data_IF_111153096291
#
_entry.id   IF_111153096291
#
_cell.length_a   1.000
_cell.length_b   1.000
_cell.length_c   1.000
_cell.angle_alpha   90.00
_cell.angle_beta   90.00
_cell.angle_gamma   90.00
#
_symmetry.space_group_name_H-M   'P 1'
#
loop_
_entity.id
_entity.type
_entity.pdbx_description
1 polymer ?
#
# COMPACT_ATOMS: atom_id res chain seq x y z
N UNK A 1 47.41 -1.42 15.31
CA UNK A 1 46.80 -1.21 13.84
C UNK A 1 45.28 -0.82 14.43
N UNK A 2 44.43 -0.25 15.15
CA UNK A 2 44.03 0.68 16.12
C UNK A 2 43.09 1.53 15.88
N UNK A 3 43.88 2.51 15.11
CA UNK A 3 43.79 4.28 15.05
C UNK A 3 43.01 4.55 13.94
N UNK A 4 43.13 3.47 12.60
CA UNK A 4 42.52 4.02 11.46
C UNK A 4 41.09 3.67 11.09
N UNK A 5 40.44 2.48 11.90
CA UNK A 5 39.21 2.28 11.69
C UNK A 5 38.22 2.80 12.41
N UNK A 6 38.29 4.17 13.52
CA UNK A 6 37.90 4.82 14.03
C UNK A 6 37.52 6.02 13.09
N UNK A 7 38.29 6.25 12.89
CA UNK A 7 38.17 7.97 11.72
C UNK A 7 37.88 7.52 10.60
N UNK A 8 37.70 6.28 10.19
CA UNK A 8 37.12 6.21 8.32
C UNK A 8 35.60 6.21 8.90
N UNK A 9 34.89 5.51 10.40
CA UNK A 9 33.49 5.44 10.65
C UNK A 9 33.14 6.88 10.79
N UNK A 10 33.87 7.84 11.84
CA UNK A 10 33.51 9.07 11.83
C UNK A 10 33.49 9.88 10.98
N UNK A 11 34.40 9.57 9.59
CA UNK A 11 33.82 10.40 8.51
C UNK A 11 32.73 10.16 7.40
N UNK A 12 32.62 8.65 7.60
CA UNK A 12 31.33 8.17 6.82
C UNK A 12 30.27 9.02 7.52
N UNK A 13 30.12 8.95 9.00
CA UNK A 13 28.90 9.29 9.34
C UNK A 13 28.86 10.78 9.75
N UNK A 14 29.64 11.13 9.73
CA UNK A 14 29.38 13.06 9.50
C UNK A 14 29.01 13.45 7.98
N UNK A 15 29.61 12.50 6.84
CA UNK A 15 29.59 13.17 5.23
C UNK A 15 27.54 12.41 4.74
N UNK A 16 27.36 11.42 5.35
CA UNK A 16 26.37 11.09 5.55
C UNK A 16 24.92 11.51 6.21
N UNK A 17 25.55 12.22 7.64
CA UNK A 17 24.84 13.39 8.06
C UNK A 17 24.50 14.93 7.52
N UNK A 18 25.52 15.35 6.88
CA UNK A 18 26.16 16.27 5.81
C UNK A 18 24.98 16.27 4.48
N UNK A 19 25.10 15.42 4.14
CA UNK A 19 24.19 14.93 3.07
C UNK A 19 22.69 14.20 3.21
N UNK A 20 22.30 13.84 3.99
CA UNK A 20 20.97 14.11 4.82
C UNK A 20 20.42 15.42 4.99
N UNK A 21 21.32 16.32 5.60
CA UNK A 21 21.13 17.70 6.28
C UNK A 21 20.85 18.57 4.83
N UNK A 22 21.38 18.71 3.49
CA UNK A 22 22.09 18.88 1.97
C UNK A 22 20.34 18.77 1.57
N UNK A 23 20.81 17.24 1.68
CA UNK A 23 19.37 16.84 1.20
C UNK A 23 17.78 17.28 1.86
N UNK A 24 17.07 17.26 2.90
CA UNK A 24 16.41 17.64 3.76
C UNK A 24 16.43 19.41 3.03
N UNK A 25 17.33 20.17 2.92
CA UNK A 25 17.31 21.58 3.20
C UNK A 25 16.89 21.55 1.61
N UNK A 26 17.30 20.62 0.38
CA UNK A 26 16.87 20.41 -1.09
C UNK A 26 15.60 20.38 -0.83
N UNK A 27 14.51 19.56 -0.85
CA UNK A 27 13.88 19.71 -0.52
C UNK A 27 12.60 19.67 0.07
N UNK A 28 12.97 20.88 1.03
CA UNK A 28 11.97 21.86 1.44
C UNK A 28 11.84 23.12 0.47
N UNK A 29 13.44 23.48 -0.75
CA UNK A 29 13.26 24.23 -1.66
C UNK A 29 12.52 23.64 -3.39
N UNK A 30 11.88 22.54 -2.77
CA UNK A 30 11.05 22.05 -4.19
C UNK A 30 9.84 22.46 -4.33
N UNK A 31 9.48 23.23 -5.75
CA UNK A 31 8.38 24.22 -5.97
C UNK A 31 7.29 23.28 -5.67
N UNK A 32 5.89 23.88 -5.43
CA UNK A 32 4.98 23.32 -5.21
C UNK A 32 4.41 23.09 -6.52
N UNK A 33 3.52 21.56 -6.53
CA UNK A 33 2.81 21.58 -7.78
C UNK A 33 1.45 22.25 -8.14
N UNK A 34 1.05 22.49 -9.19
CA UNK A 34 -0.16 23.56 -9.54
C UNK A 34 -1.32 22.39 -9.23
N UNK A 35 -2.25 23.34 -8.26
CA UNK A 35 -3.46 22.77 -7.91
C UNK A 35 -4.07 22.53 -9.49
N UNK A 36 -4.06 23.18 -10.93
CA UNK A 36 -4.69 22.92 -11.84
C UNK A 36 -3.68 21.64 -12.45
N UNK A 37 -4.79 20.68 -12.91
CA UNK A 37 -4.62 19.74 -13.80
C UNK A 37 -4.05 20.00 -15.10
N UNK A 38 -2.39 19.05 -15.06
CA UNK A 38 -2.06 18.82 -16.26
C UNK A 38 -1.54 17.96 -16.86
N UNK A 39 -1.25 17.69 -18.30
CA UNK A 39 -0.98 16.47 -18.93
C UNK A 39 -1.82 16.07 -19.49
N UNK A 40 -1.55 14.94 -20.19
CA UNK A 40 -2.75 14.42 -21.59
C UNK A 40 -3.71 13.49 -20.72
N UNK A 41 -4.96 13.61 -21.27
CA UNK A 41 -5.61 12.14 -20.67
C UNK A 41 -4.64 10.57 -20.11
N UNK A 42 -5.12 9.86 -19.49
CA UNK A 42 -4.75 8.58 -19.36
C UNK A 42 -4.84 7.86 -21.04
N UNK A 43 -3.69 6.87 -21.55
CA UNK A 43 -3.68 6.09 -22.13
C UNK A 43 -2.95 4.94 -22.11
N UNK A 44 -3.85 3.61 -23.05
CA UNK A 44 -5.29 3.72 -23.55
C UNK A 44 -5.81 4.14 -22.85
N UNK A 45 -7.47 4.40 -23.33
CA UNK A 45 -8.69 4.80 -22.81
C UNK A 45 -9.22 3.41 -22.74
N UNK A 46 -9.40 2.69 -20.63
CA UNK A 46 -10.17 1.94 -20.08
C UNK A 46 -10.87 0.78 -21.22
N UNK A 47 -11.72 1.60 -21.93
CA UNK A 47 -12.46 0.96 -22.29
C UNK A 47 -12.47 0.75 -24.08
N UNK A 48 -11.24 0.84 -24.97
CA UNK A 48 -11.18 1.00 -25.67
C UNK A 48 -10.93 -0.30 -25.76
N UNK A 49 -10.46 -0.87 -27.66
CA UNK A 49 -10.08 -2.24 -27.93
C UNK A 49 -8.75 -2.16 -27.30
N UNK A 50 -8.39 -2.67 -27.26
CA UNK A 50 -6.78 -3.60 -26.12
C UNK A 50 -6.12 -4.92 -26.95
N UNK A 51 -5.14 -5.02 -27.33
CA UNK A 51 -4.55 -5.88 -28.35
C UNK A 51 -5.87 -6.73 -29.28
N UNK A 52 -5.87 -8.02 -29.25
CA UNK A 52 -7.30 -8.46 -29.86
C UNK A 52 -8.01 -8.14 -28.83
N UNK A 53 -8.62 -7.79 -28.07
CA UNK A 53 -9.62 -7.53 -26.90
C UNK A 53 -10.73 -6.36 -27.62
N UNK A 54 -11.84 -6.89 -28.11
CA UNK A 54 -12.32 -5.35 -28.57
C UNK A 54 -12.98 -4.08 -27.53
N UNK A 55 -13.14 -3.57 -27.84
CA UNK A 55 -13.67 -1.90 -27.28
C UNK A 55 -14.86 -2.49 -26.32
N UNK A 56 -14.57 -2.33 -24.99
CA UNK A 56 -15.98 -2.80 -23.81
C UNK A 56 -16.98 -1.96 -23.85
N UNK A 57 -18.43 -2.65 -23.76
CA UNK A 57 -19.54 -1.93 -24.18
C UNK A 57 -20.31 -2.35 -23.01
N UNK A 58 -20.13 -3.43 -22.26
CA UNK A 58 -20.81 -4.01 -21.18
C UNK A 58 -20.44 -3.97 -19.88
N UNK A 59 -20.96 -4.38 -18.55
CA UNK A 59 -19.95 -4.32 -17.37
C UNK A 59 -19.67 -6.07 -17.55
N UNK A 60 -20.67 -6.39 -18.59
CA UNK A 60 -20.37 -8.67 -18.73
C UNK A 60 -19.00 -8.45 -18.94
N UNK A 61 -18.82 -7.43 -20.51
CA UNK A 61 -17.83 -7.66 -21.29
C UNK A 61 -16.13 -7.22 -20.21
N UNK A 62 -16.49 -6.13 -19.15
CA UNK A 62 -15.51 -5.76 -18.53
C UNK A 62 -15.04 -6.89 -17.35
N UNK A 63 -16.37 -7.21 -16.91
CA UNK A 63 -16.14 -8.49 -15.99
C UNK A 63 -15.59 -9.74 -16.32
N UNK A 64 -16.05 -10.47 -16.96
CA UNK A 64 -16.02 -11.88 -18.05
C UNK A 64 -14.15 -12.04 -19.00
N UNK A 65 -13.91 -10.45 -19.25
CA UNK A 65 -13.15 -10.49 -20.37
C UNK A 65 -11.81 -9.60 -20.28
N UNK A 66 -11.98 -8.19 -19.98
CA UNK A 66 -10.81 -7.49 -19.77
C UNK A 66 -10.30 -7.11 -18.49
N UNK A 67 -11.02 -7.46 -17.36
CA UNK A 67 -10.66 -7.33 -16.16
C UNK A 67 -9.55 -8.85 -15.65
N UNK A 68 -9.97 -9.82 -16.04
CA UNK A 68 -8.82 -10.88 -16.59
C UNK A 68 -7.89 -10.87 -16.90
N UNK A 69 -8.05 -9.94 -18.19
CA UNK A 69 -6.80 -9.72 -19.13
C UNK A 69 -5.71 -8.92 -18.59
N UNK A 70 -6.33 -8.04 -18.26
CA UNK A 70 -5.58 -6.97 -17.51
C UNK A 70 -4.93 -6.93 -15.82
N UNK A 71 -5.40 -8.42 -15.06
CA UNK A 71 -4.81 -8.64 -14.17
C UNK A 71 -3.57 -9.65 -14.27
N UNK A 72 -3.82 -10.67 -15.64
CA UNK A 72 -2.81 -11.41 -16.20
C UNK A 72 -1.62 -10.20 -16.57
N UNK A 73 -2.13 -9.46 -17.58
CA UNK A 73 -0.94 -8.03 -17.95
C UNK A 73 -0.35 -6.99 -16.66
N UNK A 74 -0.72 -6.94 -15.82
CA UNK A 74 -0.24 -6.53 -14.62
C UNK A 74 0.92 -7.87 -13.60
N UNK A 75 0.59 -8.83 -13.87
CA UNK A 75 1.62 -10.23 -13.54
C UNK A 75 2.49 -9.96 -14.77
N UNK A 76 2.21 -9.96 -15.87
CA UNK A 76 3.14 -10.58 -16.94
C UNK A 76 4.08 -9.18 -16.50
N UNK A 77 3.97 -8.07 -17.06
CA UNK A 77 4.62 -6.93 -17.40
C UNK A 77 5.09 -6.32 -16.37
N UNK A 78 4.59 -6.22 -14.95
CA UNK A 78 4.85 -5.20 -13.67
C UNK A 78 5.03 -5.80 -12.42
N UNK A 79 4.54 -6.53 -11.71
CA UNK A 79 4.94 -7.11 -10.91
C UNK A 79 4.76 -7.96 -10.33
N UNK A 80 4.98 -9.19 -11.59
CA UNK A 80 5.27 -10.35 -11.20
C UNK A 80 4.16 -11.52 -11.01
N UNK A 81 4.03 -12.71 -11.22
CA UNK A 81 2.88 -13.22 -10.72
C UNK A 81 2.72 -13.57 -9.36
N UNK A 82 1.62 -13.83 -9.04
CA UNK A 82 0.93 -13.51 -8.04
C UNK A 82 1.18 -14.95 -6.94
N UNK A 83 1.63 -14.58 -5.40
CA UNK A 83 1.90 -15.77 -5.06
C UNK A 83 0.69 -16.81 -4.58
N UNK A 84 0.66 -18.28 -4.80
CA UNK A 84 -0.60 -18.69 -4.40
C UNK A 84 -1.29 -18.42 -3.04
N UNK A 85 -2.89 -18.65 -2.83
CA UNK A 85 -3.31 -18.57 -2.06
C UNK A 85 -2.93 -19.78 -1.18
N UNK A 86 -2.82 -19.38 0.19
CA UNK A 86 -2.27 -20.19 1.13
C UNK A 86 -3.23 -20.13 2.65
N UNK A 87 -3.15 -21.17 3.58
CA UNK A 87 -3.88 -21.12 4.93
C UNK A 87 -3.36 -20.16 6.13
N UNK A 88 -3.55 -20.14 6.90
CA UNK A 88 -2.52 -19.56 7.98
C UNK A 88 -3.24 -20.61 9.59
N UNK A 89 -1.65 -20.15 10.29
CA UNK A 89 -1.97 -20.15 11.61
C UNK A 89 -1.80 -19.05 12.31
N UNK A 90 -2.26 -19.22 13.36
CA UNK A 90 -2.04 -18.43 14.51
C UNK A 90 -1.11 -18.82 15.69
N UNK A 91 0.44 -18.58 15.26
CA UNK A 91 1.19 -19.46 16.51
C UNK A 91 0.95 -19.05 17.74
N UNK A 92 0.49 -17.70 18.23
CA UNK A 92 0.61 -16.74 19.15
C UNK A 92 -0.28 -15.79 19.40
N UNK A 93 -1.05 -15.18 20.21
CA UNK A 93 -1.89 -14.36 20.31
C UNK A 93 -1.89 -13.64 21.84
N UNK A 94 -1.26 -12.35 22.39
CA UNK A 94 -1.20 -11.79 23.28
C UNK A 94 -1.79 -10.54 23.78
N UNK A 95 -2.18 -10.06 24.53
CA UNK A 95 -2.45 -9.06 25.12
C UNK A 95 -1.80 -8.18 25.55
N UNK A 96 -1.09 -6.67 24.83
CA UNK A 96 -0.24 -6.06 24.71
C UNK A 96 -0.88 -4.94 26.31
N UNK A 97 -2.03 -4.34 25.61
CA UNK A 97 -2.77 -3.56 26.49
C UNK A 97 -4.48 -3.75 26.59
N UNK A 98 -4.68 -3.99 27.35
CA UNK A 98 -6.05 -3.78 27.79
C UNK A 98 -7.08 -2.60 28.22
N UNK A 99 -7.86 -2.34 27.90
CA UNK A 99 -8.53 -1.52 28.12
C UNK A 99 -9.26 -0.98 29.48
N UNK A 100 -8.28 -0.76 30.23
CA UNK A 100 -8.32 0.31 31.51
C UNK A 100 -9.14 1.42 31.42
N UNK A 101 -9.17 2.03 32.44
CA UNK A 101 -10.25 3.86 32.49
C UNK A 101 -9.19 4.36 31.74
N UNK A 102 -9.85 5.04 31.04
CA UNK A 102 -9.03 5.72 30.08
C UNK A 102 -7.96 5.23 28.46
N UNK A 103 -7.80 4.06 28.77
CA UNK A 103 -7.63 3.13 27.25
C UNK A 103 -8.17 3.34 26.06
N UNK A 104 -7.50 3.42 25.01
CA UNK A 104 -8.12 3.59 23.90
C UNK A 104 -9.16 2.24 22.96
N UNK A 105 -8.84 1.09 23.88
CA UNK A 105 -9.11 -0.29 23.14
C UNK A 105 -8.38 -1.00 24.13
N UNK A 106 -8.41 -2.31 23.07
CA UNK A 106 -7.38 -3.47 23.42
C UNK A 106 -6.41 -3.77 22.52
N UNK A 107 -4.99 -3.72 22.36
CA UNK A 107 -3.93 -3.94 21.60
C UNK A 107 -3.49 -5.38 21.71
N UNK A 108 -3.63 -5.63 20.66
CA UNK A 108 -2.91 -7.54 20.61
C UNK A 108 -2.09 -7.80 19.62
N UNK A 109 -0.50 -8.79 20.08
CA UNK A 109 0.15 -8.78 18.94
C UNK A 109 -0.47 -10.61 19.24
N UNK A 110 -0.26 -10.97 17.43
CA UNK A 110 -0.72 -11.69 16.49
C UNK A 110 0.54 -12.05 16.00
N UNK A 111 1.22 -13.67 16.27
CA UNK A 111 2.12 -14.06 15.60
C UNK A 111 1.48 -15.03 14.52
N UNK A 112 1.65 -14.84 13.17
CA UNK A 112 0.91 -15.54 11.90
C UNK A 112 2.00 -16.48 10.95
N UNK A 113 1.81 -17.54 11.10
CA UNK A 113 2.77 -18.18 9.80
C UNK A 113 1.60 -18.79 8.82
N UNK A 114 2.14 -18.38 7.71
CA UNK A 114 1.56 -18.45 6.37
C UNK A 114 1.70 -20.07 5.79
N UNK A 115 0.80 -20.43 5.53
CA UNK A 115 1.10 -22.12 5.31
C UNK A 115 1.64 -22.09 4.14
N UNK A 116 2.59 -21.71 3.23
CA UNK A 116 3.33 -22.39 2.29
C UNK A 116 3.65 -23.10 1.63
N UNK A 117 3.22 -23.77 0.48
CA UNK A 117 3.45 -25.59 0.04
C UNK A 117 4.66 -25.88 0.58
N UNK A 118 6.27 -25.26 -0.12
CA UNK A 118 7.18 -25.13 -0.24
C UNK A 118 7.82 -24.56 1.26
N UNK A 119 9.08 -25.33 1.42
CA UNK A 119 9.90 -24.51 2.41
C UNK A 119 10.90 -23.22 2.41
N UNK A 120 10.99 -22.45 2.38
CA UNK A 120 11.30 -21.17 2.36
C UNK A 120 12.71 -20.45 3.03
N UNK A 121 13.50 -19.37 2.66
CA UNK A 121 14.38 -19.10 3.47
C UNK A 121 13.90 -18.31 4.98
N UNK A 122 12.47 -18.39 5.03
CA UNK A 122 12.49 -17.87 6.61
C UNK A 122 12.81 -18.73 7.89
N UNK A 123 12.96 -17.92 9.09
CA UNK A 123 13.24 -19.06 10.09
C UNK A 123 11.81 -20.15 10.22
N UNK A 124 12.67 -21.23 10.10
CA UNK A 124 11.45 -22.24 10.38
C UNK A 124 10.30 -22.75 8.74
N UNK A 125 11.25 -22.34 7.86
CA UNK A 125 10.69 -22.65 6.63
C UNK A 125 9.74 -22.15 6.11
N UNK A 126 8.75 -21.36 6.83
CA UNK A 126 7.48 -20.50 6.33
C UNK A 126 7.57 -19.12 6.68
N UNK A 127 6.66 -18.09 6.27
CA UNK A 127 6.47 -16.79 6.57
C UNK A 127 5.92 -16.68 8.07
N UNK A 128 6.34 -15.77 8.55
CA UNK A 128 5.85 -15.46 10.22
C UNK A 128 5.79 -13.82 9.99
N UNK A 129 4.63 -13.82 10.24
CA UNK A 129 4.11 -12.59 10.49
C UNK A 129 3.76 -11.85 11.80
N UNK A 130 3.93 -10.79 12.38
CA UNK A 130 3.73 -10.37 13.66
C UNK A 130 2.60 -8.86 13.27
N UNK A 131 1.11 -9.47 13.72
CA UNK A 131 0.47 -8.81 13.27
C UNK A 131 -0.10 -7.60 14.70
N UNK A 132 0.20 -6.37 14.89
CA UNK A 132 -0.93 -6.02 15.63
C UNK A 132 -1.89 -5.38 15.16
N UNK A 133 -2.94 -5.61 16.62
CA UNK A 133 -4.05 -5.41 15.99
C UNK A 133 -4.87 -4.61 17.77
N UNK A 134 -5.41 -3.51 17.39
CA UNK A 134 -5.96 -2.56 18.40
C UNK A 134 -7.76 -2.78 17.94
N UNK A 135 -8.38 -2.82 18.64
CA UNK A 135 -10.08 -3.11 18.75
C UNK A 135 -10.65 -1.81 19.71
N UNK A 136 -11.44 -0.86 19.24
CA UNK A 136 -12.08 -0.05 20.41
C UNK A 136 -12.79 -0.54 21.56
N UNK A 137 -13.04 0.69 22.60
CA UNK A 137 -13.98 -0.05 23.38
C UNK A 137 -15.59 -0.34 22.92
N UNK A 138 -16.27 -1.19 23.53
CA UNK A 138 -17.32 -1.41 23.34
C UNK A 138 -18.13 -2.42 22.46
N UNK A 139 -18.84 -2.57 21.83
CA UNK A 139 -19.43 -4.07 21.29
C UNK A 139 -19.35 -4.02 19.76
N UNK A 140 -18.54 -4.84 19.46
CA UNK A 140 -18.27 -4.86 17.77
C UNK A 140 -19.31 -5.37 16.99
N UNK A 141 -19.50 -5.30 15.65
CA UNK A 141 -17.89 -5.95 15.19
C UNK A 141 -17.77 -4.96 14.72
N UNK A 142 -16.03 -3.98 14.90
CA UNK A 142 -15.28 -2.92 14.07
C UNK A 142 -15.17 -2.91 12.72
N UNK A 143 -15.69 -1.87 11.86
CA UNK A 143 -14.38 -1.45 10.80
C UNK A 143 -13.03 -1.39 11.10
N UNK A 144 -12.23 -2.34 9.73
CA UNK A 144 -10.67 -2.46 10.53
C UNK A 144 -10.21 -1.97 9.75
N UNK A 145 -8.76 -0.64 9.92
CA UNK A 145 -8.59 -0.30 8.84
C UNK A 145 -6.83 -0.91 8.52
N UNK A 146 -6.57 -1.65 7.79
CA UNK A 146 -5.10 -2.46 7.20
C UNK A 146 -4.36 -1.90 6.99
N UNK A 147 -3.11 -1.75 7.05
CA UNK A 147 -1.80 -1.65 5.81
C UNK A 147 -0.48 -2.25 6.79
N UNK A 148 0.73 -2.33 5.88
CA UNK A 148 1.74 -2.44 6.36
C UNK A 148 2.45 -1.26 6.27
N UNK A 149 3.76 -1.61 7.37
CA UNK A 149 4.63 0.24 7.79
C UNK A 149 5.89 -0.43 7.53
N UNK A 150 6.47 0.55 7.08
CA UNK A 150 8.09 0.71 7.11
C UNK A 150 8.84 0.16 8.10
N UNK A 151 8.73 0.47 9.58
CA UNK A 151 9.27 0.10 10.22
C UNK A 151 8.42 -1.20 11.21
N UNK A 152 9.17 -1.73 11.45
CA UNK A 152 8.41 -3.22 12.16
C UNK A 152 7.67 -2.56 13.51
N UNK A 153 6.90 -3.67 13.94
CA UNK A 153 5.81 -3.56 15.21
C UNK A 153 6.40 -2.74 16.05
N UNK A 154 7.53 -3.07 17.05
CA UNK A 154 7.76 -1.94 18.04
C UNK A 154 7.68 -0.36 17.49
N UNK A 155 7.85 0.03 16.01
CA UNK A 155 8.02 1.41 16.28
C UNK A 155 6.01 2.06 16.18
N UNK A 156 5.53 0.96 16.14
CA UNK A 156 4.49 1.37 16.30
C UNK A 156 3.46 1.62 17.88
N UNK A 157 4.58 0.52 18.81
CA UNK A 157 3.50 -0.01 19.65
C UNK A 157 4.43 1.78 20.73
N UNK A 158 3.86 1.86 21.73
CA UNK A 158 4.09 2.92 23.20
C UNK A 158 5.96 2.46 23.68
N UNK A 159 6.93 3.26 23.56
CA UNK A 159 7.63 2.96 24.43
C UNK A 159 7.89 1.49 25.20
N UNK A 160 7.02 1.57 26.18
CA UNK A 160 6.93 0.63 27.46
C UNK A 160 6.08 -1.06 27.01
N UNK A 161 6.08 -1.12 26.06
CA UNK A 161 5.74 -2.62 25.46
C UNK A 161 6.86 -3.38 25.38
N UNK A 162 8.20 -2.72 24.72
CA UNK A 162 9.53 -3.84 25.26
C UNK A 162 9.75 -4.64 24.31
N UNK A 163 9.35 -5.31 23.29
CA UNK A 163 10.21 -6.95 22.73
C UNK A 163 9.89 -6.00 21.12
N UNK A 164 11.22 -6.26 20.96
CA UNK A 164 11.14 -6.36 19.25
C UNK A 164 10.52 -7.74 18.36
N UNK A 165 9.32 -7.11 17.62
CA UNK A 165 8.96 -8.09 17.15
C UNK A 165 9.29 -8.67 15.48
N UNK A 166 10.49 -8.06 15.34
CA UNK A 166 11.19 -8.15 13.53
C UNK A 166 12.04 -9.42 14.14
N UNK A 167 12.13 -10.27 13.03
CA UNK A 167 13.42 -11.19 13.19
C UNK A 167 14.21 -10.55 11.98
N UNK A 168 13.85 -9.76 11.16
CA UNK A 168 14.72 -8.58 9.96
C UNK A 168 15.72 -7.89 10.25
N UNK A 169 16.91 -7.09 9.50
CA UNK A 169 17.32 -5.99 9.61
C UNK A 169 16.56 -5.26 9.50
N UNK A 170 15.68 -3.82 10.04
CA UNK A 170 15.68 -2.75 9.95
C UNK A 170 16.17 -1.86 8.91
N UNK A 171 15.27 -1.38 7.77
CA UNK A 171 16.26 -0.20 7.69
C UNK A 171 16.74 0.66 8.56
N UNK A 172 18.35 1.65 8.38
CA UNK A 172 18.68 2.63 9.29
C UNK A 172 17.69 3.68 10.12
N UNK A 173 16.59 3.85 9.51
CA UNK A 173 15.71 5.46 9.87
C UNK A 173 14.91 4.38 10.74
N UNK A 174 14.74 3.71 10.81
CA UNK A 174 14.12 2.56 11.98
C UNK A 174 14.34 2.32 12.80
N UNK A 175 15.76 2.55 13.57
CA UNK A 175 16.69 2.16 14.25
C UNK A 175 16.48 4.13 15.66
N UNK A 176 15.35 3.72 16.99
CA UNK A 176 15.58 4.69 17.51
C UNK A 176 16.40 5.59 18.18
N UNK A 177 17.32 7.08 17.27
CA UNK A 177 18.11 7.37 17.48
C UNK A 177 18.36 9.17 17.04
N UNK A 178 19.36 9.74 17.36
CA UNK A 178 19.24 11.00 16.14
C UNK A 178 18.88 10.94 14.67
N UNK A 179 18.62 9.66 13.76
CA UNK A 179 18.03 9.65 13.01
C UNK A 179 16.36 9.57 12.85
N UNK A 180 15.55 9.40 14.03
CA UNK A 180 14.54 8.65 14.02
C UNK A 180 13.62 10.49 13.99
N UNK A 181 14.68 11.31 14.67
CA UNK A 181 13.64 12.52 14.68
C UNK A 181 13.94 13.34 13.14
N UNK A 182 14.39 13.36 12.33
CA UNK A 182 14.60 13.91 11.17
C UNK A 182 13.89 12.88 10.45
N UNK A 183 13.45 11.70 10.40
CA UNK A 183 12.66 11.22 9.91
C UNK A 183 11.12 11.37 10.19
N UNK A 184 10.90 11.38 11.29
CA UNK A 184 9.82 12.55 12.14
C UNK A 184 9.45 13.88 10.93
N UNK A 185 10.62 14.87 11.10
CA UNK A 185 10.29 16.02 11.00
C UNK A 185 9.99 15.93 9.09
N UNK A 186 10.96 15.00 8.32
CA UNK A 186 10.39 14.75 7.18
C UNK A 186 9.46 13.56 6.48
N UNK A 187 9.47 12.99 7.08
CA UNK A 187 8.25 11.86 6.78
C UNK A 187 6.78 12.04 7.43
N UNK A 188 6.73 12.64 8.36
CA UNK A 188 5.82 13.36 9.20
C UNK A 188 5.68 12.63 10.71
N UNK A 189 5.13 12.95 11.27
CA UNK A 189 4.43 12.01 12.72
C UNK A 189 3.96 10.88 12.23
N UNK A 190 3.12 10.37 11.25
CA UNK A 190 2.80 9.12 11.34
C UNK A 190 3.61 8.26 10.04
N UNK A 191 4.29 8.81 10.14
CA UNK A 191 5.29 7.57 9.14
C UNK A 191 5.15 6.16 9.70
N UNK A 192 5.65 6.11 11.18
CA UNK A 192 5.63 5.00 11.70
C UNK A 192 4.44 4.33 12.97
N UNK A 193 3.85 5.37 13.04
CA UNK A 193 2.38 5.43 14.03
C UNK A 193 1.73 5.97 13.25
N UNK A 194 0.54 4.90 13.42
CA UNK A 194 -1.10 5.98 13.18
C UNK A 194 -1.55 6.65 14.56
N UNK A 195 -2.09 6.90 14.25
CA UNK A 195 -3.14 7.88 15.18
C UNK A 195 -4.13 6.98 15.91
N UNK A 196 -3.64 5.96 16.83
CA UNK A 196 -4.36 5.02 17.36
C UNK A 196 -5.87 5.49 18.20
N UNK A 197 -5.39 6.93 19.01
CA UNK A 197 -6.39 7.88 19.72
C UNK A 197 -7.58 8.05 18.95
N UNK A 198 -7.57 8.64 17.51
CA UNK A 198 -8.44 8.97 16.28
C UNK A 198 -9.01 7.92 15.90
N UNK A 199 -8.97 7.05 15.85
CA UNK A 199 -9.16 5.77 15.15
C UNK A 199 -10.24 5.03 16.07
N UNK A 200 -9.89 4.83 16.96
CA UNK A 200 -10.64 4.73 18.60
C UNK A 200 -12.19 4.83 19.00
N UNK A 201 -11.38 7.04 18.81
CA UNK A 201 -12.57 7.34 19.56
C UNK A 201 -13.65 7.35 18.13
N UNK A 202 -13.38 6.95 16.72
CA UNK A 202 -14.26 6.56 15.23
C UNK A 202 -14.51 5.41 15.23
N UNK A 203 -14.58 4.62 16.31
CA UNK A 203 -15.13 3.11 15.92
C UNK A 203 -14.37 2.00 15.26
N UNK A 204 -13.22 2.67 14.76
CA UNK A 204 -12.25 1.76 13.73
C UNK A 204 -11.16 1.15 14.57
N UNK A 205 -11.19 0.23 14.47
CA UNK A 205 -10.10 -1.44 14.58
C UNK A 205 -8.75 -0.67 13.49
N UNK A 206 -7.83 -1.09 14.46
CA UNK A 206 -6.52 -0.84 13.00
C UNK A 206 -5.56 -2.37 13.09
N UNK A 207 -5.46 -3.06 11.65
CA UNK A 207 -4.06 -3.78 11.72
C UNK A 207 -3.13 -3.69 11.39
N UNK A 208 -1.71 -3.91 11.62
CA UNK A 208 -0.69 -3.62 11.12
C UNK A 208 0.28 -4.22 11.31
N UNK A 209 1.40 -4.25 10.31
CA UNK A 209 2.48 -5.50 9.71
C UNK A 209 2.88 -5.36 9.63
N UNK A 210 4.37 -5.63 9.60
CA UNK A 210 5.95 -4.68 8.55
C UNK A 210 5.87 -6.31 7.41
N UNK A 211 5.45 -5.77 6.50
CA UNK A 211 6.13 -6.46 4.95
C UNK A 211 6.68 -7.05 4.85
N UNK A 212 7.74 -6.37 5.95
CA UNK A 212 9.61 -6.82 5.14
C UNK A 212 9.61 -8.49 5.89
N UNK A 213 8.90 -8.83 7.08
CA UNK A 213 8.59 -10.19 7.74
C UNK A 213 8.55 -11.29 6.95
N UNK A 214 8.15 -11.37 5.55
CA UNK A 214 7.45 -12.07 4.16
C UNK A 214 8.92 -11.86 3.00
N UNK A 215 9.20 -10.40 3.07
CA UNK A 215 10.05 -9.69 1.51
C UNK A 215 10.76 -8.99 2.50
N UNK A 216 12.06 -9.45 2.54
CA UNK A 216 13.07 -7.86 3.22
C UNK A 216 13.02 -7.26 1.89
N UNK A 217 13.14 -5.81 2.00
CA UNK A 217 12.94 -4.35 1.04
C UNK A 217 14.58 -3.82 1.48
N UNK A 218 15.24 -5.28 0.90
CA UNK A 218 16.72 -5.03 0.45
C UNK A 218 16.75 -5.88 -1.09
N UNK A 219 17.70 -5.08 -1.71
CA UNK A 219 17.32 -6.03 -3.02
C UNK A 219 18.55 -7.17 -3.09
N UNK A 220 19.27 -7.19 -2.14
CA UNK A 220 20.25 -8.50 -2.33
C UNK A 220 20.14 -9.33 -1.45
N UNK A 221 19.07 -8.79 -0.61
CA UNK A 221 18.29 -10.21 0.57
C UNK A 221 17.06 -10.96 0.05
N UNK A 222 16.39 -9.87 -1.06
CA UNK A 222 15.18 -10.46 -1.44
C UNK A 222 14.88 -11.84 -2.17
N UNK A 223 15.85 -12.06 -2.84
CA UNK A 223 15.57 -13.09 -3.84
C UNK A 223 15.15 -14.37 -4.03
N UNK A 224 16.11 -15.01 -2.81
CA UNK A 224 15.76 -16.28 -2.57
C UNK A 224 14.07 -16.34 -1.24
N UNK A 225 13.58 -15.36 -1.54
CA UNK A 225 12.04 -15.53 -0.63
C UNK A 225 11.46 -15.07 -1.59
N UNK A 226 11.44 -14.23 -2.51
CA UNK A 226 10.51 -13.82 -4.01
C UNK A 226 10.72 -15.08 -4.73
N UNK A 227 11.59 -16.00 -4.90
CA UNK A 227 11.91 -17.44 -5.09
C UNK A 227 11.02 -18.30 -4.90
N UNK A 228 10.90 -18.26 -3.28
CA UNK A 228 10.12 -19.01 -2.84
C UNK A 228 8.68 -19.09 -2.47
N UNK A 229 8.20 -17.80 -3.09
CA UNK A 229 6.91 -17.64 -2.99
C UNK A 229 6.38 -17.46 -4.49
N UNK A 230 7.38 -17.55 -5.52
CA UNK A 230 6.93 -17.19 -6.97
C UNK A 230 6.58 -18.71 -7.33
N UNK A 231 5.15 -18.84 -8.00
CA UNK A 231 4.52 -20.01 -8.40
C UNK A 231 5.45 -20.74 -9.56
N UNK A 232 5.37 -22.29 -8.83
CA UNK A 232 6.13 -23.34 -10.29
C UNK A 232 5.55 -23.33 -11.57
N UNK A 233 6.47 -22.98 -12.58
CA UNK A 233 6.33 -23.10 -13.81
C UNK A 233 5.91 -21.44 -14.34
N UNK A 234 6.12 -20.53 -13.40
CA UNK A 234 6.34 -18.91 -13.62
C UNK A 234 8.04 -19.04 -14.60
N UNK A 235 7.47 -18.38 -16.10
CA UNK A 235 8.97 -17.16 -16.49
C UNK A 235 9.82 -16.99 -15.66
N UNK A 236 10.95 -17.17 -15.79
CA UNK A 236 12.01 -15.98 -14.87
C UNK A 236 11.50 -14.38 -15.21
N UNK A 237 11.54 -13.81 -15.88
CA UNK A 237 10.93 -12.81 -16.30
C UNK A 237 9.35 -12.12 -15.88
N UNK A 238 8.41 -13.07 -15.13
CA UNK A 238 7.64 -12.98 -14.54
C UNK A 238 7.64 -13.05 -12.93
N UNK A 239 8.85 -13.32 -12.35
CA UNK A 239 8.90 -13.53 -11.36
C UNK A 239 8.17 -12.59 -10.43
N UNK A 240 7.91 -13.42 -9.33
CA UNK A 240 6.82 -12.39 -8.16
C UNK A 240 8.06 -11.33 -7.59
N UNK A 241 7.50 -9.98 -7.75
CA UNK A 241 8.19 -9.26 -7.41
C UNK A 241 7.34 -8.65 -5.91
N UNK A 242 8.71 -7.89 -5.10
CA UNK A 242 8.14 -7.51 -3.84
C UNK A 242 6.74 -6.88 -3.17
N UNK A 243 6.58 -6.33 -4.50
CA UNK A 243 5.07 -5.17 -4.44
C UNK A 243 4.05 -6.64 -4.30
N UNK A 244 4.66 -7.46 -5.31
CA UNK A 244 3.22 -8.66 -5.31
C UNK A 244 2.69 -9.61 -4.06
N UNK A 245 4.44 -9.57 -3.56
CA UNK A 245 4.69 -10.14 -2.48
C UNK A 245 3.69 -9.85 -1.16
N UNK A 246 3.75 -8.49 -1.24
CA UNK A 246 3.44 -7.46 0.48
C UNK A 246 1.71 -6.85 0.08
N UNK A 247 1.55 -7.33 -1.40
CA UNK A 247 0.02 -7.34 -1.58
C UNK A 247 -0.60 -8.44 -1.44
N UNK A 248 -0.37 -9.49 -1.41
CA UNK A 248 -0.24 -11.13 -1.17
C UNK A 248 -0.36 -11.29 0.56
N UNK A 249 0.57 -10.75 1.24
CA UNK A 249 0.53 -10.81 2.17
C UNK A 249 -0.79 -9.98 3.08
N UNK A 250 -0.59 -8.91 2.30
CA UNK A 250 -2.07 -8.19 2.73
C UNK A 250 -3.42 -8.62 2.37
N UNK A 251 -3.71 -9.43 1.44
CA UNK A 251 -4.25 -10.77 1.54
C UNK A 251 -4.69 -11.58 2.34
N UNK A 252 -3.39 -12.11 2.71
CA UNK A 252 -4.01 -13.22 3.79
C UNK A 252 -3.82 -12.66 5.07
N UNK A 253 -3.33 -11.24 5.48
CA UNK A 253 -3.91 -10.96 6.79
C UNK A 253 -5.09 -10.92 6.89
N UNK A 254 -6.26 -10.12 5.92
CA UNK A 254 -7.58 -9.94 5.27
C UNK A 254 -8.26 -11.51 5.75
N UNK A 255 -7.52 -12.62 5.43
CA UNK A 255 -8.07 -13.78 6.09
C UNK A 255 -8.41 -13.80 7.47
N UNK A 256 -6.99 -13.67 8.07
CA UNK A 256 -6.72 -13.65 9.42
C UNK A 256 -8.02 -12.33 10.21
N UNK A 257 -7.99 -11.38 9.55
CA UNK A 257 -8.76 -10.45 10.13
C UNK A 257 -10.55 -10.84 9.76
N UNK A 258 -10.71 -11.73 8.50
CA UNK A 258 -12.08 -11.99 8.24
C UNK A 258 -13.05 -13.18 9.29
N UNK A 259 -12.00 -13.71 10.01
CA UNK A 259 -12.08 -14.44 10.73
C UNK A 259 -12.16 -14.30 12.19
N UNK A 260 -11.59 -13.00 12.48
CA UNK A 260 -11.93 -12.33 14.17
C UNK A 260 -13.61 -11.77 14.23
N UNK A 261 -14.41 -12.50 15.12
CA UNK A 261 -15.42 -11.87 15.30
C UNK A 261 -16.49 -10.65 15.63
N UNK A 262 -14.91 -10.02 16.07
CA UNK A 262 -14.89 -8.47 16.87
C UNK A 262 -14.73 -7.28 15.31
N UNK A 263 -14.12 -8.05 14.39
CA UNK A 263 -14.39 -7.42 13.31
C UNK A 263 -15.85 -7.50 12.10
N UNK A 264 -15.92 -6.08 11.74
CA UNK A 264 -16.57 -6.17 10.31
C UNK A 264 -15.99 -6.79 9.56
N UNK A 265 -15.84 -8.15 8.67
CA UNK A 265 -15.44 -8.60 7.20
C UNK A 265 -15.68 -7.69 6.08
N UNK A 266 -17.09 -7.24 6.28
CA UNK A 266 -17.37 -6.65 4.79
C UNK A 266 -16.77 -4.92 5.23
N UNK A 267 -16.19 -4.64 6.19
CA UNK A 267 -15.61 -2.79 6.32
C UNK A 267 -14.41 -3.22 6.58
N UNK A 268 -13.90 -4.09 5.52
CA UNK A 268 -12.16 -3.95 5.93
C UNK A 268 -11.62 -3.07 4.97
N UNK A 269 -10.57 -2.69 5.33
CA UNK A 269 -10.32 -0.82 5.07
C UNK A 269 -8.17 -1.23 4.52
N UNK A 270 -8.16 -1.30 3.10
CA UNK A 270 -6.76 -1.09 3.27
C UNK A 270 -6.03 0.16 2.89
N UNK A 271 -5.01 0.49 3.52
CA UNK A 271 -4.60 1.24 3.49
C UNK A 271 -2.21 1.28 3.26
N UNK A 272 -1.97 2.40 2.95
CA UNK A 272 -0.40 2.29 2.71
C UNK A 272 -0.11 3.52 1.72
N UNK A 273 1.19 3.91 2.44
CA UNK A 273 2.01 4.96 2.04
C UNK A 273 2.96 4.45 1.01
N UNK A 274 3.42 5.67 0.03
CA UNK A 274 4.53 5.01 -0.47
C UNK A 274 4.58 3.48 -1.35
N UNK A 275 5.66 3.05 -1.23
CA UNK A 275 5.71 1.38 -1.86
C UNK A 275 4.27 0.16 -1.30
N UNK A 276 4.13 0.59 0.14
CA UNK A 276 2.68 0.14 0.94
C UNK A 276 1.36 0.71 0.20
N UNK A 277 1.41 1.42 -0.48
CA UNK A 277 -0.13 2.49 -1.16
C UNK A 277 0.59 1.39 -2.76
N UNK A 278 1.81 1.53 -3.10
CA UNK A 278 1.52 0.13 -4.31
C UNK A 278 0.66 -0.57 -3.97
N UNK A 279 1.41 -1.55 -3.10
CA UNK A 279 0.98 -2.72 -2.66
C UNK A 279 -0.72 -2.57 -2.15
N UNK A 280 -0.98 -2.22 -1.53
CA UNK A 280 -2.65 -2.06 -1.08
C UNK A 280 -3.76 -1.59 -2.43
N UNK A 281 -2.93 -1.64 -3.10
CA UNK A 281 -4.05 -0.71 -4.75
C UNK A 281 -3.77 -2.23 -5.52
N UNK A 282 -2.79 -2.62 -5.40
CA UNK A 282 -2.34 -4.44 -6.10
C UNK A 282 -3.57 -5.82 -5.20
N UNK A 283 -3.13 -5.19 -4.18
CA UNK A 283 -3.95 -6.34 -3.18
C UNK A 283 -5.42 -5.91 -3.35
N UNK A 284 -6.54 -4.95 -3.53
CA UNK A 284 -6.96 -4.70 -3.70
C UNK A 284 -8.24 -5.20 -5.04
N UNK A 285 -6.95 -4.91 -5.90
CA UNK A 285 -7.29 -5.33 -7.53
C UNK A 285 -7.42 -6.92 -7.41
N UNK A 286 -6.42 -7.55 -7.41
CA UNK A 286 -6.46 -9.26 -6.89
C UNK A 286 -7.81 -9.86 -5.91
N UNK A 287 -7.80 -9.06 -4.58
CA UNK A 287 -8.74 -9.26 -3.92
C UNK A 287 -9.79 -8.39 -4.00
N UNK A 288 -11.36 -9.32 -3.61
CA UNK A 288 -12.72 -8.65 -3.84
C UNK A 288 -12.65 -8.11 -2.67
N UNK A 289 -12.17 -8.47 -1.40
CA UNK A 289 -12.75 -7.77 0.20
C UNK A 289 -12.83 -6.45 0.81
N UNK A 290 -11.75 -6.16 0.46
CA UNK A 290 -11.14 -4.57 0.90
C UNK A 290 -12.41 -4.01 0.35
N UNK A 291 -13.10 -3.36 1.45
CA UNK A 291 -14.55 -2.39 1.13
C UNK A 291 -14.34 -1.21 1.03
N UNK A 292 -12.75 -0.68 1.00
CA UNK A 292 -12.28 0.54 0.44
C UNK A 292 -10.82 0.45 0.21
N UNK A 293 -9.77 1.22 -0.58
CA UNK A 293 -8.74 1.31 -0.72
C UNK A 293 -8.37 2.65 -0.24
N UNK A 294 -7.27 3.43 0.62
CA UNK A 294 -6.46 4.49 0.71
C UNK A 294 -5.02 4.74 -0.14
N UNK A 295 -4.38 4.78 -1.01
CA UNK A 295 -3.37 4.63 -1.18
C UNK A 295 -2.24 6.25 -1.14
N UNK A 296 -1.53 6.24 -0.24
CA UNK A 296 -1.08 7.73 -0.37
C UNK A 296 0.63 7.62 -0.68
N UNK A 297 0.47 8.54 -1.84
CA UNK A 297 2.00 8.90 -2.43
C UNK A 297 2.92 7.67 -3.29
N UNK A 298 1.44 7.13 -3.11
CA UNK A 298 1.76 5.71 -3.99
C UNK A 298 2.77 5.86 -5.54
N UNK A 299 3.07 7.00 -6.14
CA UNK A 299 3.50 6.86 -7.67
C UNK A 299 3.62 6.02 -8.33
N UNK A 300 4.58 6.07 -9.03
CA UNK A 300 4.54 5.23 -10.49
C UNK A 300 4.92 3.57 -10.21
N UNK A 301 3.82 2.99 -10.86
CA UNK A 301 3.42 1.36 -10.10
C UNK A 301 2.77 1.25 -8.94
N UNK A 302 2.12 2.59 -8.71
CA UNK A 302 0.75 2.97 -7.86
C UNK A 302 -0.07 3.26 -8.08
N UNK A 303 -0.37 4.62 -8.13
CA UNK A 303 -1.86 6.06 -8.16
C UNK A 303 -1.25 6.57 -9.59
N UNK A 304 0.17 6.48 -9.82
CA UNK A 304 0.39 7.34 -10.96
C UNK A 304 0.79 6.89 -12.87
N UNK A 305 0.56 7.43 -13.70
CA UNK A 305 0.53 6.82 -14.91
C UNK A 305 1.84 6.78 -14.87
N UNK A 306 2.07 5.70 -15.49
CA UNK A 306 3.61 5.03 -15.67
C UNK A 306 4.23 5.77 -16.81
N UNK A 307 3.16 5.60 -18.04
CA UNK A 307 4.01 5.98 -19.67
C UNK A 307 4.43 7.79 -19.68
N UNK A 308 3.76 8.60 -18.80
CA UNK A 308 4.32 9.49 -18.64
C UNK A 308 4.97 9.95 -18.00
N UNK A 309 6.55 10.74 -18.79
CA UNK A 309 8.10 11.12 -18.46
C UNK A 309 7.67 11.85 -17.35
N UNK A 310 7.08 11.77 -16.07
CA UNK A 310 7.02 12.61 -15.32
C UNK A 310 6.70 11.59 -13.68
N UNK A 311 7.53 12.77 -12.73
CA UNK A 311 7.18 11.98 -11.46
C UNK A 311 8.75 10.85 -11.61
N UNK A 312 8.21 9.49 -10.97
CA UNK A 312 9.78 8.94 -10.85
C UNK A 312 9.69 7.73 -12.00
N UNK A 313 11.14 7.94 -12.96
CA UNK A 313 10.33 7.44 -14.10
C UNK A 313 10.61 6.04 -13.98
N UNK A 314 10.40 4.88 -14.75
CA UNK A 314 10.35 3.51 -15.47
C UNK A 314 11.85 2.42 -14.83
N UNK A 315 12.82 3.74 -15.37
CA UNK A 315 13.99 3.53 -15.80
C UNK A 315 14.91 3.70 -14.14
N UNK A 316 14.45 4.45 -13.72
CA UNK A 316 15.06 4.87 -11.96
C UNK A 316 14.67 3.78 -11.15
N UNK A 317 13.00 3.87 -11.35
CA UNK A 317 12.59 3.14 -9.98
C UNK A 317 12.61 1.55 -10.02
N UNK A 318 13.16 0.77 -11.34
CA UNK A 318 13.51 -0.59 -11.27
C UNK A 318 14.95 -0.65 -11.32
N UNK A 319 16.11 0.56 -11.72
CA UNK A 319 17.35 0.51 -11.56
C UNK A 319 17.45 0.63 -9.53
N UNK A 320 16.97 1.22 -8.81
CA UNK A 320 16.50 1.44 -7.62
C UNK A 320 16.42 0.37 -6.39
N UNK A 321 15.48 -0.27 -7.10
CA UNK A 321 14.38 -1.16 -6.72
C UNK A 321 14.18 -2.38 -7.79
N UNK A 322 15.07 -3.01 -8.11
CA UNK A 322 14.83 -4.27 -9.10
C UNK A 322 13.98 -5.57 -8.41
N UNK A 323 14.40 -5.80 -7.08
CA UNK A 323 13.57 -6.70 -6.37
C UNK A 323 11.92 -6.52 -6.35
N UNK A 324 11.45 -4.98 -6.62
CA UNK A 324 10.04 -4.99 -6.32
C UNK A 324 9.15 -5.54 -7.47
N UNK A 325 9.59 -5.59 -8.45
CA UNK A 325 8.64 -5.66 -9.67
C UNK A 325 9.53 -6.88 -10.41
N UNK A 326 8.88 -7.77 -11.86
CA UNK A 326 8.69 -8.44 -12.53
C UNK A 326 9.97 -8.09 -12.92
N UNK A 327 11.50 -8.61 -13.54
CA UNK A 327 12.63 -8.38 -14.24
C UNK A 327 11.90 -7.75 -15.92
N UNK A 328 10.55 -8.45 -16.12
CA UNK A 328 9.61 -7.91 -17.20
C UNK A 328 9.54 -6.40 -17.23
N UNK A 329 9.56 -5.48 -16.25
CA UNK A 329 9.46 -4.37 -15.88
C UNK A 329 9.99 -3.61 -16.34
N UNK A 330 11.39 -4.16 -15.86
CA UNK A 330 12.77 -3.36 -16.29
C UNK A 330 12.93 -2.93 -17.90
N UNK A 331 12.66 -3.79 -18.41
CA UNK A 331 12.50 -4.11 -20.11
C UNK A 331 11.62 -2.89 -20.87
N UNK A 332 10.91 -2.02 -19.92
CA UNK A 332 10.39 -0.96 -20.48
C UNK A 332 11.36 0.62 -19.65
N UNK A 333 12.78 0.35 -19.32
CA UNK A 333 13.24 1.67 -18.62
C UNK A 333 13.66 2.39 -20.00
N UNK A 334 13.76 2.39 -21.06
CA UNK A 334 13.91 3.55 -22.51
C UNK A 334 12.44 3.53 -23.24
N UNK A 335 11.67 2.89 -22.74
CA UNK A 335 10.37 2.73 -23.74
C UNK A 335 9.06 2.99 -22.63
N UNK A 336 9.15 3.64 -21.88
CA UNK A 336 7.76 3.47 -20.58
C UNK A 336 6.16 3.89 -21.64
N UNK A 337 6.87 4.75 -22.79
CA UNK A 337 5.26 4.84 -23.60
C UNK A 337 4.65 4.20 -24.25
N UNK A 338 5.63 2.83 -24.48
CA UNK A 338 5.36 1.69 -25.14
C UNK A 338 4.00 0.82 -24.57
N UNK A 339 4.30 1.32 -22.81
CA UNK A 339 3.51 0.16 -21.70
C UNK A 339 2.13 0.29 -22.72
N UNK A 340 1.33 -1.16 -22.92
CA UNK A 340 -0.08 -0.96 -23.56
C UNK A 340 -1.12 -0.70 -22.01
N UNK A 341 -0.76 -1.25 -20.71
CA UNK A 341 -1.32 -1.23 -19.35
C UNK A 341 -0.68 0.07 -18.82
N UNK A 342 -1.60 0.59 -18.01
CA UNK A 342 -1.32 1.76 -16.80
C UNK A 342 -2.04 1.72 -16.15
N UNK A 343 -1.62 2.78 -14.79
CA UNK A 343 -2.60 2.51 -13.62
C UNK A 343 -4.12 3.00 -13.69
N UNK A 344 -4.30 3.52 -14.42
CA UNK A 344 -5.95 3.94 -14.60
C UNK A 344 -5.97 2.58 -14.71
N UNK A 345 -5.80 1.63 -15.01
CA UNK A 345 -6.71 0.16 -15.85
C UNK A 345 -6.11 -0.75 -14.36
N UNK A 346 -5.67 -0.23 -13.78
CA UNK A 346 -4.96 -1.35 -11.86
C UNK A 346 -6.05 -0.73 -11.15
N UNK A 347 -6.39 0.65 -11.22
CA UNK A 347 -7.66 1.59 -10.20
C UNK A 347 -9.08 1.03 -10.84
N UNK A 348 -9.23 1.07 -12.38
CA UNK A 348 -10.25 0.12 -12.46
C UNK A 348 -10.61 -1.01 -11.71
N UNK A 349 -10.01 -1.74 -11.83
CA UNK A 349 -10.19 -3.03 -11.54
C UNK A 349 -10.39 -2.77 -10.04
N UNK A 350 -10.74 -1.89 -9.53
CA UNK A 350 -11.13 -1.81 -8.33
C UNK A 350 -12.46 -1.86 -8.21
N UNK A 351 -13.05 -1.20 -8.62
CA UNK A 351 -14.50 -0.78 -9.45
C UNK A 351 -15.39 -2.06 -8.75
N UNK A 352 -16.38 -1.89 -7.94
CA UNK A 352 -17.16 -0.34 -8.01
C UNK A 352 -16.68 0.37 -6.38
N UNK A 353 -15.83 -0.38 -5.70
CA UNK A 353 -15.17 0.01 -4.51
C UNK A 353 -14.87 1.49 -4.19
N UNK A 354 -14.61 2.13 -3.16
CA UNK A 354 -14.20 3.14 -3.18
C UNK A 354 -12.05 2.80 -3.32
N UNK A 355 -11.71 4.49 -4.20
CA UNK A 355 -10.67 4.61 -4.14
C UNK A 355 -10.02 5.86 -3.44
N UNK A 356 -9.74 6.31 -2.60
CA UNK A 356 -8.88 7.99 -2.02
C UNK A 356 -7.46 7.70 -2.37
N UNK A 357 -6.74 8.83 -3.39
CA UNK A 357 -5.65 8.67 -3.53
C UNK A 357 -5.41 10.13 -2.79
N UNK A 358 -3.97 10.41 -1.94
CA UNK A 358 -3.34 11.10 -1.41
C UNK A 358 -1.99 11.50 -1.82
N UNK A 359 -1.80 12.86 -2.13
CA UNK A 359 -0.53 13.23 -2.33
C UNK A 359 0.30 14.59 -1.50
N UNK A 360 1.15 14.93 -1.36
CA UNK A 360 2.20 16.01 -1.33
C UNK A 360 2.94 17.34 -2.38
N UNK A 361 2.35 18.49 -2.02
CA UNK A 361 2.24 19.82 -2.84
C UNK A 361 3.46 19.56 -3.66
N UNK A 362 4.49 19.50 -2.58
CA UNK A 362 5.97 18.76 -3.06
C UNK A 362 6.94 17.42 -3.41
N UNK A 363 5.50 16.82 -3.24
CA UNK A 363 6.42 15.32 -3.92
C UNK A 363 5.76 15.23 -5.39
N UNK A 364 6.76 15.81 -5.84
CA UNK A 364 6.87 15.48 -7.45
C UNK A 364 7.21 14.29 -8.13
N UNK A 365 8.14 13.71 -6.70
CA UNK A 365 7.61 12.07 -7.35
C UNK A 365 7.14 11.25 -7.42
N UNK A 366 5.89 11.32 -6.48
CA UNK A 366 4.74 11.02 -6.38
C UNK A 366 3.93 11.39 -7.51
N UNK A 367 3.81 12.10 -8.26
CA UNK A 367 3.43 12.63 -9.48
C UNK A 367 1.66 12.41 -9.53
N UNK A 368 1.65 13.73 -8.56
CA UNK A 368 0.10 14.53 -8.39
C UNK A 368 -0.60 14.77 -9.69
N UNK A 369 -0.57 14.93 -9.82
CA UNK A 369 -1.13 14.96 -11.60
C UNK A 369 -1.34 13.82 -12.25
N UNK A 370 -0.46 13.09 -12.29
CA UNK A 370 -0.37 11.60 -13.21
C UNK A 370 -1.80 10.31 -12.28
N UNK A 371 -1.54 10.68 -10.88
CA UNK A 371 -2.45 10.25 -9.98
C UNK A 371 -3.64 10.44 -10.21
N UNK A 372 -4.04 11.84 -10.43
CA UNK A 372 -5.37 12.42 -10.59
C UNK A 372 -5.74 11.67 -11.49
N UNK A 373 -5.61 11.99 -12.79
CA UNK A 373 -5.94 11.46 -14.15
C UNK A 373 -5.69 10.38 -14.20
N UNK A 374 -4.68 9.15 -13.39
CA UNK A 374 -5.32 7.64 -13.36
C UNK A 374 -7.31 7.37 -13.11
N UNK A 375 -6.94 7.95 -11.80
CA UNK A 375 -8.40 8.45 -10.98
C UNK A 375 -9.68 8.24 -12.23
N UNK A 376 -9.51 9.76 -12.79
CA UNK A 376 -10.40 10.23 -13.85
C UNK A 376 -9.99 9.20 -15.08
N UNK A 377 -8.72 8.33 -15.45
CA UNK A 377 -9.12 7.61 -16.26
C UNK A 377 -10.36 6.19 -16.15
N UNK A 378 -10.04 5.80 -15.04
CA UNK A 378 -10.70 4.65 -14.44
C UNK A 378 -12.01 5.22 -14.46
N UNK A 379 -12.70 6.23 -14.08
CA UNK A 379 -13.96 6.30 -14.07
C UNK A 379 -14.95 5.54 -14.77
N UNK A 380 -15.00 5.87 -15.96
CA UNK A 380 -15.75 5.09 -17.48
C UNK A 380 -16.01 3.86 -16.65
N UNK A 381 -15.32 2.59 -16.22
CA UNK A 381 -15.15 1.48 -15.87
C UNK A 381 -16.18 1.85 -14.33
N UNK A 382 -16.47 2.61 -13.36
CA UNK A 382 -17.04 3.08 -12.42
C UNK A 382 -18.43 3.33 -13.08
N UNK A 383 -18.88 3.74 -14.39
CA UNK A 383 -20.13 3.94 -15.07
C UNK A 383 -20.83 3.38 -15.41
N UNK A 384 -19.81 1.89 -15.87
CA UNK A 384 -20.29 0.33 -15.98
C UNK A 384 -21.68 -0.05 -14.98
N UNK A 385 -20.84 0.13 -13.71
CA UNK A 385 -21.52 -0.20 -12.33
C UNK A 385 -22.71 0.91 -12.12
N UNK A 386 -23.01 1.91 -12.87
CA UNK A 386 -23.86 2.62 -12.35
C UNK A 386 -23.62 4.40 -11.15
N UNK A 387 -22.08 4.22 -11.68
CA UNK A 387 -21.89 5.11 -10.20
C UNK A 387 -21.20 6.40 -11.50
N UNK A 388 -21.30 7.81 -11.07
CA UNK A 388 -20.36 8.98 -11.34
C UNK A 388 -19.52 8.55 -10.37
N UNK A 389 -18.07 8.26 -9.92
CA UNK A 389 -17.25 7.68 -9.54
C UNK A 389 -16.48 9.20 -9.14
N UNK A 390 -15.82 9.84 -10.35
CA UNK A 390 -14.52 10.72 -9.92
C UNK A 390 -15.78 12.10 -10.57
N UNK A 391 -16.07 13.73 -9.69
CA UNK A 391 -16.59 14.42 -9.56
C UNK A 391 -15.51 15.73 -9.93
N UNK A 392 -14.28 15.37 -9.26
CA UNK A 392 -13.41 16.57 -8.90
C UNK A 392 -12.47 17.32 -10.29
N UNK A 393 -12.55 18.33 -10.38
CA UNK A 393 -11.35 18.95 -11.39
C UNK A 393 -10.28 19.91 -11.27
N UNK A 394 -9.59 19.68 -9.87
CA UNK A 394 -8.90 20.08 -9.57
C UNK A 394 -8.08 19.52 -8.26
N UNK A 395 -7.21 19.61 -8.63
CA UNK A 395 -5.71 18.64 -7.69
C UNK A 395 -5.88 19.61 -6.16
N UNK A 396 -7.04 18.82 -5.09
CA UNK A 396 -7.96 19.92 -3.82
C UNK A 396 -8.61 18.32 -3.44
N UNK A 397 -8.72 18.73 -2.00
CA UNK A 397 -9.68 17.81 -1.01
C UNK A 397 -10.84 17.72 -1.72
N UNK A 398 -11.18 16.51 -1.51
CA UNK A 398 -12.49 15.75 -2.23
C UNK A 398 -14.11 16.61 -2.53
N UNK A 399 -14.56 16.49 -2.92
CA UNK A 399 -15.29 17.72 -3.45
C UNK A 399 -16.50 17.06 -2.55
N UNK A 400 -16.63 16.04 -1.83
CA UNK A 400 -17.64 14.89 -0.77
C UNK A 400 -18.57 14.33 -2.07
N UNK A 401 -18.49 13.93 -3.43
CA UNK A 401 -19.76 13.22 -3.93
C UNK A 401 -18.98 11.84 -4.83
N UNK A 402 -17.89 12.09 -5.27
CA UNK A 402 -17.70 10.54 -5.86
C UNK A 402 -16.79 9.53 -5.05
N UNK A 403 -17.18 8.27 -4.99
CA UNK A 403 -16.39 7.12 -4.80
C UNK A 403 -14.69 6.83 -5.04
N UNK A 404 -13.78 7.79 -6.14
CA UNK A 404 -13.26 7.74 -6.44
C UNK A 404 -12.71 9.33 -6.49
N UNK A 405 -11.74 9.40 -5.50
CA UNK A 405 -11.31 10.71 -4.63
C UNK A 405 -9.90 10.83 -4.51
N UNK A 406 -9.63 12.15 -4.82
CA UNK A 406 -8.00 12.47 -4.41
C UNK A 406 -7.98 13.57 -3.94
N UNK A 407 -7.03 14.31 -2.68
CA UNK A 407 -6.57 15.07 -2.55
C UNK A 407 -5.07 15.68 -2.23
N UNK A 408 -5.12 16.73 -2.26
CA UNK A 408 -3.30 17.23 -2.19
C UNK A 408 -3.09 17.89 -0.91
N UNK A 409 -2.86 17.92 0.08
CA UNK A 409 -2.16 18.73 0.88
C UNK A 409 -1.06 19.44 1.01
N UNK A 410 -0.31 20.23 1.95
CA UNK A 410 1.05 20.92 1.98
C UNK A 410 2.05 19.80 2.36
N UNK A 411 3.57 20.27 2.36
CA UNK A 411 4.25 19.23 2.11
C UNK A 411 4.75 18.34 1.05
N UNK A 412 5.84 17.59 1.83
CA UNK A 412 6.64 16.52 1.47
C UNK A 412 6.07 14.87 1.80
N UNK A 413 6.66 13.85 0.67
CA UNK A 413 6.53 13.46 0.91
C UNK A 413 6.60 12.22 2.35
N UNK A 414 5.42 12.25 2.80
CA UNK A 414 5.19 11.40 4.16
C UNK A 414 3.76 11.28 4.88
N UNK A 415 3.58 11.55 6.20
CA UNK A 415 2.36 11.11 6.61
C UNK A 415 1.99 11.84 7.54
N UNK A 416 1.04 12.84 7.74
CA UNK A 416 0.48 13.58 8.20
C UNK A 416 -0.94 13.67 8.93
N UNK A 417 -1.30 14.31 10.00
CA UNK A 417 -3.03 14.91 10.87
C UNK A 417 -4.00 15.05 9.25
N UNK A 418 -3.16 15.63 8.28
CA UNK A 418 -4.45 15.87 7.57
C UNK A 418 -4.60 14.94 6.59
N UNK A 419 -4.20 13.50 6.41
CA UNK A 419 -3.98 12.55 5.21
C UNK A 419 -5.04 11.34 6.14
N UNK A 420 -4.95 11.38 7.75
CA UNK A 420 -6.02 10.64 8.22
C UNK A 420 -7.17 10.88 8.26
N UNK A 421 -7.43 12.45 8.67
CA UNK A 421 -8.36 13.25 8.52
C UNK A 421 -9.51 13.21 7.09
N UNK A 422 -8.24 13.31 5.74
CA UNK A 422 -9.16 13.19 4.97
C UNK A 422 -9.98 12.11 4.83
N UNK A 423 -9.04 10.36 5.01
CA UNK A 423 -8.93 9.33 5.13
C UNK A 423 -10.15 8.60 5.71
N UNK A 424 -10.17 9.38 7.08
CA UNK A 424 -11.32 9.09 7.74
C UNK A 424 -12.83 9.04 7.36
N UNK A 425 -12.62 10.76 7.33
CA UNK A 425 -13.72 11.45 6.26
C UNK A 425 -14.38 10.58 5.22
N UNK A 426 -13.19 10.53 4.53
CA UNK A 426 -13.77 9.38 2.97
C UNK A 426 -14.14 8.20 3.43
N UNK A 427 -13.86 7.34 4.26
CA UNK A 427 -14.71 6.02 4.37
C UNK A 427 -15.44 6.26 5.40
N UNK A 428 -15.99 7.05 6.28
CA UNK A 428 -17.25 7.09 6.97
C UNK A 428 -18.20 7.66 5.98
N UNK A 429 -18.08 8.39 4.60
CA UNK A 429 -19.06 8.51 3.51
C UNK A 429 -19.31 7.61 2.69
N UNK A 430 -18.35 6.98 2.20
CA UNK A 430 -18.26 5.82 1.19
C UNK A 430 -18.39 4.48 2.05
N UNK A 431 -18.21 3.92 2.81
CA UNK A 431 -18.48 2.86 3.33
C UNK A 431 -19.39 2.96 4.39
N UNK A 432 -20.63 1.86 4.11
CA UNK A 432 -22.01 1.82 4.88
C UNK A 432 -21.42 1.66 5.93
N UNK A 433 -22.47 2.38 7.11
CA UNK A 433 -22.07 2.18 8.02
C UNK A 433 -23.27 0.73 8.58
N UNK A 434 -22.49 -0.07 9.28
CA UNK A 434 -23.35 -1.66 9.66
C UNK A 434 -25.03 -0.92 9.66
N UNK A 435 -25.41 -1.92 8.36
CA UNK A 435 -27.24 -2.10 8.69
C UNK A 435 -27.51 -2.90 9.62
N UNK A 436 -28.07 -3.02 11.22
CA UNK A 436 -28.93 -3.88 11.76
C UNK A 436 -29.51 -5.19 11.12
N UNK A 437 -28.59 -6.26 11.40
CA UNK A 437 -29.52 -7.35 11.07
C UNK A 437 -30.37 -7.55 9.78
N UNK A 438 -30.07 -7.85 8.46
CA UNK A 438 -30.83 -8.67 7.53
C UNK A 438 -29.80 -10.04 7.80
N UNK A 439 -30.48 -10.98 7.83
CA UNK A 439 -30.08 -12.19 7.72
C UNK A 439 -29.10 -12.92 6.12
N UNK A 440 -28.07 -12.74 6.46
CA UNK A 440 -27.34 -13.65 5.26
C UNK A 440 -28.34 -14.15 4.36
N UNK A 441 -28.30 -13.77 2.73
CA UNK A 441 -28.57 -14.38 1.57
C UNK A 441 -27.30 -15.17 1.12
N UNK A 442 -26.85 -16.22 1.22
CA UNK A 442 -26.28 -17.50 1.06
C UNK A 442 -25.11 -16.68 0.22
N UNK A 443 -24.00 -16.23 0.03
CA UNK A 443 -23.22 -16.28 -1.32
C UNK A 443 -21.94 -17.02 -0.29
N UNK A 444 -21.90 -18.78 -0.29
CA UNK A 444 -20.90 -19.37 -0.24
C UNK A 444 -19.99 -19.18 -0.97
N UNK A 445 -18.34 -19.65 -0.58
CA UNK A 445 -17.12 -19.20 -1.75
C UNK A 445 -17.24 -19.68 -3.30
#
# INVERSE_FOLDING_TARGET
MGLGRKFVLGAVLVVTGLALSAGGCALQRLPNVSAEVTGPPASPPVLAAFQSDPAIQSLSDWQDRRAPLLKARFQSEIYGAMPATVGYEIISRYVLEKPEKGAIGTIERLTIALKTAEAGPWTGGRPVVDLILMTPKGKGPFPVIAGGTFCGNDALLPKQTGTRTTTMALPPECGGGAPGFLVTAIFGKYANAPPWETLAQRGYALASWHPGDVVPDVAEVAEPYLAALTPIGTLPEQRTGAIAAWAWTSSRILDVLGDDPRLDARRMLLWGHSRHGKAALLSAAFDPRPAAVWALQSGTAGAALGRDDVGEPVADITRAFPHWFAPSYASYAAKQADLDIDQHQLIALLAPRPVLIGTGRRDQWGDPHGSFRALKGADPVYQLFGQQAFTQTKLRHPDGKGVLAFYMRPGLHGIHTEDWTEALSFFDRTVPKAVPNTPNSGLKP
#
